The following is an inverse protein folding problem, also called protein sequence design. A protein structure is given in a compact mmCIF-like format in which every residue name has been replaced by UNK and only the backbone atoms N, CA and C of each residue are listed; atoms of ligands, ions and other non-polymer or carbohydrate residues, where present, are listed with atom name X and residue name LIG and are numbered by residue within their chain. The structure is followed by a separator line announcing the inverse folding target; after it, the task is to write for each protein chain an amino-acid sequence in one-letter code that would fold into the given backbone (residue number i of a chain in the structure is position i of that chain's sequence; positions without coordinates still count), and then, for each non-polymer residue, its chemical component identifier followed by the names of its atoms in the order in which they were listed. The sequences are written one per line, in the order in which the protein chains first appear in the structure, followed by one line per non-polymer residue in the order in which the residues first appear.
data_IF_233588215825
#
_entry.id   IF_233588215825
#
_cell.length_a   1.000
_cell.length_b   1.000
_cell.length_c   1.000
_cell.angle_alpha   90.00
_cell.angle_beta   90.00
_cell.angle_gamma   90.00
#
_symmetry.space_group_name_H-M   'P 1'
#
loop_
_entity.id
_entity.type
_entity.pdbx_description
1 polymer ?
#
# COMPACT_ATOMS: atom_id res chain seq x y z
N UNK A 1 -14.30 -18.89 2.52
CA UNK A 1 -13.31 -18.40 3.27
C UNK A 1 -14.36 -17.30 4.50
N UNK A 2 -14.09 -17.33 4.95
CA UNK A 2 -14.94 -16.60 6.13
C UNK A 2 -14.51 -14.99 6.12
N UNK A 3 -14.91 -13.84 6.56
CA UNK A 3 -14.68 -12.83 7.11
C UNK A 3 -13.89 -12.93 8.41
N UNK A 4 -12.75 -12.46 8.52
CA UNK A 4 -12.21 -12.29 10.10
C UNK A 4 -13.12 -11.61 10.91
N UNK A 5 -12.93 -11.66 12.58
CA UNK A 5 -13.41 -11.51 13.61
C UNK A 5 -13.07 -10.21 13.57
N UNK A 6 -14.28 -9.19 14.26
CA UNK A 6 -13.87 -7.93 14.58
C UNK A 6 -12.87 -7.82 15.57
N UNK A 7 -12.20 -8.44 16.43
CA UNK A 7 -11.38 -8.23 16.85
C UNK A 7 -9.56 -8.24 15.78
N UNK A 8 -10.07 -9.06 14.93
CA UNK A 8 -8.53 -9.09 13.60
C UNK A 8 -8.57 -7.48 13.43
N UNK A 9 -7.21 -6.87 13.90
CA UNK A 9 -6.68 -5.66 13.34
C UNK A 9 -5.57 -5.50 13.42
N UNK A 10 -4.99 -5.88 12.44
CA UNK A 10 -2.80 -6.27 12.24
C UNK A 10 -2.97 -4.78 11.90
N UNK A 11 -2.34 -4.32 13.10
CA UNK A 11 -1.06 -3.06 13.27
C UNK A 11 -0.42 -2.30 11.79
N UNK A 12 0.00 -3.52 10.84
CA UNK A 12 1.17 -3.09 9.53
C UNK A 12 0.42 -4.10 8.61
N UNK A 13 0.22 -3.34 7.15
CA UNK A 13 0.26 -4.10 5.54
C UNK A 13 1.75 -3.84 5.30
N UNK A 14 2.30 -5.01 4.44
CA UNK A 14 3.65 -5.14 3.72
C UNK A 14 3.15 -4.85 2.28
N UNK A 15 3.71 -3.85 1.69
CA UNK A 15 2.93 -3.96 0.11
C UNK A 15 4.97 -4.24 -0.50
N UNK A 16 5.01 -5.23 -1.03
CA UNK A 16 6.22 -5.27 -2.15
C UNK A 16 5.61 -4.84 -3.25
N UNK A 17 6.96 -4.04 -3.52
CA UNK A 17 6.36 -3.06 -5.12
C UNK A 17 8.04 -3.54 -5.82
N UNK A 18 7.82 -3.26 -7.04
CA UNK A 18 9.23 -3.14 -8.15
C UNK A 18 10.01 -2.30 -7.57
N UNK A 19 9.92 -1.42 -7.28
CA UNK A 19 11.11 -0.40 -6.33
C UNK A 19 10.96 -1.04 -4.79
N UNK A 20 10.68 -1.71 -4.14
CA UNK A 20 11.07 -2.09 -2.96
C UNK A 20 9.65 -2.65 -2.01
N UNK A 21 9.62 -2.58 -0.70
CA UNK A 21 9.15 -3.21 0.51
C UNK A 21 8.55 -1.88 0.88
N UNK A 22 7.45 -1.27 1.31
CA UNK A 22 6.74 -0.42 2.08
C UNK A 22 6.27 -1.16 2.93
N UNK A 23 6.34 -0.69 4.43
CA UNK A 23 5.40 -0.63 5.09
C UNK A 23 4.81 -0.09 5.96
N UNK A 24 3.14 0.05 5.90
CA UNK A 24 2.09 0.87 5.80
C UNK A 24 1.31 0.43 7.52
N UNK A 25 1.59 1.15 8.39
CA UNK A 25 1.23 1.60 9.83
C UNK A 25 -0.76 1.10 9.86
N UNK A 26 -1.80 0.87 9.92
CA UNK A 26 -3.21 1.13 9.85
C UNK A 26 -4.10 1.42 11.47
N UNK A 27 -5.00 2.92 11.28
CA UNK A 27 -5.02 3.68 12.15
C UNK A 27 -6.33 3.21 12.86
N UNK A 28 -6.49 2.04 13.14
CA UNK A 28 -7.73 1.03 13.33
C UNK A 28 -8.46 2.16 14.52
N UNK A 29 -8.20 2.67 15.36
CA UNK A 29 -8.72 3.60 15.83
C UNK A 29 -9.42 4.61 15.43
N UNK A 30 -9.18 5.23 14.08
CA UNK A 30 -9.70 6.42 13.47
C UNK A 30 -10.49 6.03 12.04
N UNK A 31 -10.39 5.12 11.76
CA UNK A 31 -10.92 4.52 10.25
C UNK A 31 -11.08 2.74 10.37
N UNK A 32 -11.40 2.27 10.87
CA UNK A 32 -11.92 0.57 11.57
C UNK A 32 -12.12 0.38 10.02
N UNK A 33 -13.12 0.57 9.57
CA UNK A 33 -13.78 -0.19 8.61
C UNK A 33 -12.94 0.09 7.24
N UNK A 34 -12.43 1.06 6.91
CA UNK A 34 -11.13 1.16 5.88
C UNK A 34 -9.81 0.15 6.05
N UNK A 35 -9.62 0.38 7.49
CA UNK A 35 -8.36 -0.21 7.72
C UNK A 35 -8.93 -2.25 7.84
N UNK A 36 -9.93 -2.29 7.86
CA UNK A 36 -10.65 -3.58 7.59
C UNK A 36 -10.94 -4.10 6.33
N UNK A 37 -11.41 -3.29 5.70
CA UNK A 37 -11.37 -2.94 4.05
C UNK A 37 -9.47 -3.63 3.15
N UNK A 38 -8.92 -2.65 4.04
CA UNK A 38 -7.40 -2.77 2.92
C UNK A 38 -6.53 -4.33 3.43
N UNK A 39 -6.65 -4.43 4.90
CA UNK A 39 -6.23 -5.80 5.28
C UNK A 39 -6.46 -6.41 4.88
N UNK A 40 -7.85 -6.92 4.78
CA UNK A 40 -8.55 -7.90 4.14
C UNK A 40 -8.50 -8.56 2.54
N UNK A 41 -8.60 -7.14 1.98
CA UNK A 41 -8.34 -7.38 0.29
C UNK A 41 -6.52 -7.65 0.36
N UNK A 42 -5.47 -6.94 0.96
CA UNK A 42 -4.57 -7.44 1.00
C UNK A 42 -4.44 -8.91 1.30
N UNK A 43 -4.52 -9.29 2.64
CA UNK A 43 -4.63 -10.68 2.93
C UNK A 43 -5.40 -12.03 1.69
N UNK A 44 -6.19 -11.82 0.80
CA UNK A 44 -6.12 -12.26 -0.02
C UNK A 44 -5.84 -12.20 -1.52
N UNK A 45 -4.78 -11.00 -1.26
CA UNK A 45 -3.61 -10.63 -2.34
C UNK A 45 -4.60 -9.91 -3.78
N UNK A 46 -5.41 -9.45 -3.31
CA UNK A 46 -6.17 -8.80 -4.47
C UNK A 46 -5.44 -7.55 -5.11
N UNK A 47 -4.40 -6.89 -4.43
CA UNK A 47 -3.41 -6.45 -4.65
C UNK A 47 -2.17 -6.57 -5.64
N UNK A 48 -1.88 -7.80 -5.93
CA UNK A 48 -0.99 -8.65 -6.08
C UNK A 48 -1.08 -8.41 -7.58
N UNK A 49 0.18 -7.97 -8.23
CA UNK A 49 0.13 -7.71 -9.86
C UNK A 49 -0.44 -6.26 -9.79
N UNK A 50 -0.96 -5.23 -8.97
CA UNK A 50 -1.92 -4.61 -9.63
C UNK A 50 -0.60 -3.32 -9.75
N UNK A 51 -0.68 -2.60 -10.70
CA UNK A 51 0.00 -1.14 -11.03
C UNK A 51 -0.52 -0.09 -10.80
N UNK A 52 0.60 0.33 -10.22
CA UNK A 52 0.20 2.37 -9.59
C UNK A 52 -0.37 3.09 -11.32
N UNK A 53 -1.51 3.31 -10.90
CA UNK A 53 -1.89 3.91 -12.14
C UNK A 53 -1.80 5.09 -12.69
N UNK A 54 -1.37 6.16 -10.98
CA UNK A 54 -1.17 7.54 -11.01
C UNK A 54 -0.35 7.81 -10.22
N UNK A 55 1.43 8.71 -10.26
CA UNK A 55 1.91 9.05 -9.49
C UNK A 55 2.16 10.54 -9.72
N UNK A 56 1.76 11.01 -8.52
CA UNK A 56 1.78 12.83 -8.62
C UNK A 56 2.71 12.50 -7.33
N UNK A 57 3.81 13.69 -7.52
CA UNK A 57 4.91 14.17 -7.02
C UNK A 57 4.36 15.32 -5.75
N UNK A 58 4.45 14.99 -4.32
CA UNK A 58 4.10 15.94 -3.38
C UNK A 58 2.73 15.69 -2.92
N UNK A 59 1.88 14.89 -4.07
CA UNK A 59 1.05 15.20 -4.12
C UNK A 59 -0.11 15.07 -2.32
N UNK A 60 -0.17 13.75 -1.77
CA UNK A 60 -0.34 13.13 -0.85
C UNK A 60 -0.14 11.63 -1.07
N UNK A 61 0.58 11.41 0.82
CA UNK A 61 0.84 10.62 1.20
C UNK A 61 -0.03 10.23 2.51
N UNK A 62 -1.35 9.89 2.62
CA UNK A 62 -2.12 9.86 3.61
C UNK A 62 -1.67 8.20 4.04
N UNK A 63 -1.26 8.54 5.36
CA UNK A 63 -0.96 7.02 6.47
C UNK A 63 0.87 7.47 6.74
N UNK A 64 0.81 6.49 7.83
CA UNK A 64 2.46 6.88 8.65
C UNK A 64 3.00 5.39 7.70
N UNK A 65 4.22 5.91 6.81
CA UNK A 65 5.13 4.96 6.50
C UNK A 65 6.14 4.48 7.69
N UNK A 66 6.16 3.15 8.66
CA UNK A 66 6.57 2.95 9.45
C UNK A 66 8.27 2.67 8.82
N UNK A 67 8.21 1.77 7.37
CA UNK A 67 9.15 2.01 6.77
C UNK A 67 8.97 2.00 5.60
N UNK A 68 10.43 2.10 4.91
CA UNK A 68 10.06 1.82 3.36
C UNK A 68 10.03 3.77 2.66
N UNK A 69 10.61 5.17 3.68
CA UNK A 69 10.10 5.91 3.11
C UNK A 69 10.93 6.34 1.72
N UNK A 70 12.04 5.79 1.73
CA UNK A 70 12.85 6.20 0.39
C UNK A 70 12.60 5.46 -0.29
N UNK A 71 11.55 4.20 -0.75
CA UNK A 71 11.07 3.54 -1.43
C UNK A 71 9.91 4.64 -2.18
N UNK A 72 9.27 5.51 -1.28
CA UNK A 72 8.05 5.89 -1.56
C UNK A 72 8.48 7.50 -2.06
N UNK A 73 9.54 7.51 -1.91
CA UNK A 73 9.98 9.05 -2.17
C UNK A 73 10.44 8.68 -3.78
N UNK A 74 11.31 7.44 -4.13
CA UNK A 74 11.90 7.33 -5.03
C UNK A 74 10.57 6.90 -6.35
N UNK A 75 9.25 6.79 -5.83
CA UNK A 75 8.28 6.08 -6.62
C UNK A 75 8.11 7.76 -7.05
N UNK A 76 7.77 8.65 -5.96
CA UNK A 76 7.12 10.48 -6.18
C UNK A 76 8.62 10.71 -7.65
N UNK A 77 9.36 10.02 -7.53
CA UNK A 77 10.30 10.99 -8.74
C UNK A 77 10.61 9.46 -9.95
N UNK A 78 9.72 8.55 -10.25
CA UNK A 78 9.32 8.22 -11.44
C UNK A 78 8.95 9.10 -13.16
N UNK A 79 9.45 8.84 -13.64
CA UNK A 79 8.83 9.55 -14.78
C UNK A 79 8.14 9.22 -15.39
N UNK A 80 7.09 10.18 -15.46
CA UNK A 80 5.39 10.33 -15.56
C UNK A 80 5.08 10.94 -16.82
N UNK A 81 4.00 10.31 -17.81
CA UNK A 81 3.35 10.68 -19.04
C UNK A 81 2.00 12.15 -18.62
N UNK A 82 1.54 13.08 -19.33
CA UNK A 82 0.63 13.96 -19.20
C UNK A 82 -0.42 13.70 -18.05
N UNK A 83 -0.88 12.12 -18.11
CA UNK A 83 -1.99 11.51 -17.37
C UNK A 83 -1.51 10.98 -15.99
N UNK A 84 0.36 11.57 -15.12
CA UNK A 84 0.63 11.11 -14.01
C UNK A 84 0.53 9.49 -14.16
N UNK A 85 1.01 8.80 -15.52
CA UNK A 85 1.54 7.18 -15.64
C UNK A 85 2.66 7.21 -15.53
N UNK A 86 3.21 6.36 -14.73
CA UNK A 86 4.71 5.91 -14.59
C UNK A 86 5.36 5.78 -15.96
N UNK A 87 6.11 6.42 -17.07
CA UNK A 87 6.35 4.95 -17.92
C UNK A 87 7.17 4.08 -17.74
N UNK A 88 7.69 3.73 -16.33
CA UNK A 88 8.13 2.59 -16.25
C UNK A 88 7.16 1.97 -15.35
N UNK A 89 6.52 0.86 -15.23
CA UNK A 89 5.17 0.32 -14.89
C UNK A 89 5.97 0.57 -13.36
N UNK A 90 5.52 1.07 -12.37
CA UNK A 90 5.83 0.64 -10.78
C UNK A 90 4.53 -0.18 -10.51
N UNK A 91 5.04 -1.39 -10.25
CA UNK A 91 3.73 -2.75 -9.55
C UNK A 91 3.64 -3.16 -8.20
N UNK A 92 2.30 -2.84 -7.17
CA UNK A 92 2.45 -4.14 -6.20
C UNK A 92 2.88 -5.84 -6.65
N UNK A 93 4.00 -6.11 -6.41
CA UNK A 93 4.22 -7.55 -6.66
C UNK A 93 3.82 -8.72 -5.41
N UNK A 94 3.26 -8.07 -4.32
CA UNK A 94 2.64 -8.75 -3.13
C UNK A 94 1.90 -8.05 -2.16
N UNK A 95 1.03 -8.08 -1.74
CA UNK A 95 0.56 -7.25 -0.65
C UNK A 95 0.19 -8.24 0.05
N UNK A 96 0.47 -8.30 1.78
CA UNK A 96 0.49 -8.90 2.80
C UNK A 96 0.09 -8.17 4.20
N UNK A 97 -0.62 -8.63 5.11
CA UNK A 97 -0.95 -8.39 6.29
C UNK A 97 0.31 -8.55 7.48
N UNK A 98 1.15 -7.58 8.38
CA UNK A 98 1.87 -7.99 9.40
C UNK A 98 1.17 -7.94 10.38
N UNK A 99 1.88 -8.34 11.31
CA UNK A 99 1.67 -8.69 12.84
C UNK A 99 2.46 -7.97 14.11
N UNK A 100 3.73 -8.22 13.66
CA UNK A 100 4.79 -7.87 14.25
C UNK A 100 5.87 -7.29 13.28
#
# INVERSE_FOLDING_TARGET
MSIPDKSWQPPYVVLETSMGEVTLELYWKHAPNTCRNFAELSRRGYYNGCKFHRIIRDFMIQGRVSSGMQVVKRMGLVETDNNDRPVDPVKIKRAYVKMH
#
